data_IF_445135594539
#
_entry.id   IF_445135594539
#
_cell.length_a   1.000
_cell.length_b   1.000
_cell.length_c   1.000
_cell.angle_alpha   90.00
_cell.angle_beta   90.00
_cell.angle_gamma   90.00
#
_symmetry.space_group_name_H-M   'P 1'
#
loop_
_entity.id
_entity.type
_entity.pdbx_description
1 polymer ?
#
# COMPACT_ATOMS: atom_id res chain seq x y z
N UNK A 1 -59.53 -42.72 48.89
CA UNK A 1 -59.47 -44.26 48.53
C UNK A 1 -58.54 -43.92 47.57
N UNK A 2 -57.08 -44.80 48.52
CA UNK A 2 -55.89 -44.63 48.23
C UNK A 2 -56.15 -45.87 46.84
N UNK A 3 -54.71 -45.76 45.65
CA UNK A 3 -54.58 -46.90 45.34
C UNK A 3 -53.62 -46.16 44.20
N UNK A 4 -52.08 -46.22 44.84
CA UNK A 4 -50.77 -46.25 44.45
C UNK A 4 -50.34 -46.59 43.21
N UNK A 5 -49.92 -46.51 41.99
CA UNK A 5 -49.01 -47.44 40.73
C UNK A 5 -47.78 -46.68 40.28
N UNK A 6 -46.74 -46.80 41.56
CA UNK A 6 -45.48 -47.55 40.49
C UNK A 6 -45.15 -47.05 39.68
N UNK A 7 -43.13 -46.70 39.40
CA UNK A 7 -42.75 -47.07 38.46
C UNK A 7 -42.18 -46.12 37.28
N UNK A 8 -41.30 -45.33 37.75
CA UNK A 8 -40.12 -45.22 37.67
C UNK A 8 -39.46 -45.32 36.45
N UNK A 9 -39.20 -44.50 35.32
CA UNK A 9 -37.62 -44.88 34.54
C UNK A 9 -37.54 -43.71 33.69
N UNK A 10 -36.43 -43.72 32.88
CA UNK A 10 -35.78 -42.94 31.82
C UNK A 10 -36.75 -41.98 30.79
N UNK A 11 -35.99 -40.50 30.82
CA UNK A 11 -35.31 -40.20 29.55
C UNK A 11 -35.38 -38.54 29.80
N UNK A 12 -34.69 -37.75 30.57
CA UNK A 12 -34.20 -36.61 30.42
C UNK A 12 -33.71 -35.84 31.20
N UNK A 13 -32.40 -36.76 30.89
CA UNK A 13 -31.13 -36.55 31.10
C UNK A 13 -30.16 -36.50 29.85
N UNK A 14 -30.71 -36.55 28.60
CA UNK A 14 -30.38 -36.20 26.84
C UNK A 14 -29.90 -35.08 26.59
N UNK A 15 -31.20 -34.07 27.28
CA UNK A 15 -31.18 -32.79 26.10
C UNK A 15 -30.11 -31.82 27.02
N UNK A 16 -29.60 -32.26 27.69
CA UNK A 16 -28.46 -30.97 28.33
C UNK A 16 -26.90 -31.46 28.17
N UNK A 17 -26.62 -32.63 27.80
CA UNK A 17 -25.26 -33.05 27.03
C UNK A 17 -25.03 -32.29 25.14
N UNK A 18 -26.01 -31.87 24.80
CA UNK A 18 -25.79 -31.17 23.27
C UNK A 18 -25.40 -30.18 23.43
N UNK A 19 -25.38 -29.65 24.13
CA UNK A 19 -24.56 -27.66 24.03
C UNK A 19 -24.12 -27.18 24.75
N UNK A 20 -22.65 -28.53 25.09
CA UNK A 20 -21.10 -28.56 25.65
C UNK A 20 -20.41 -29.18 24.90
N UNK A 21 -20.75 -29.34 23.60
CA UNK A 21 -19.84 -29.83 22.55
C UNK A 21 -19.69 -29.32 21.46
N UNK A 22 -19.67 -27.87 21.49
CA UNK A 22 -18.99 -26.79 20.24
C UNK A 22 -17.89 -25.77 21.28
N UNK A 23 -17.43 -26.57 22.09
CA UNK A 23 -16.33 -25.58 22.25
C UNK A 23 -14.97 -26.66 22.25
N UNK A 24 -14.76 -27.32 21.85
CA UNK A 24 -13.92 -28.43 20.71
C UNK A 24 -13.48 -28.93 19.60
N UNK A 25 -13.49 -27.74 18.67
CA UNK A 25 -13.22 -28.11 16.89
C UNK A 25 -12.81 -26.52 17.00
N UNK A 26 -11.73 -27.06 17.16
CA UNK A 26 -9.92 -26.08 16.05
C UNK A 26 -9.39 -25.29 17.12
N UNK A 27 -8.14 -26.28 17.60
CA UNK A 27 -7.46 -25.50 17.72
C UNK A 27 -7.45 -24.50 16.78
N UNK A 28 -7.54 -22.98 16.93
CA UNK A 28 -6.85 -21.65 16.10
C UNK A 28 -5.77 -21.96 16.33
N UNK A 29 -4.64 -22.78 15.28
CA UNK A 29 -3.42 -22.67 15.16
C UNK A 29 -3.30 -21.39 15.50
N UNK A 30 -2.11 -20.86 16.28
CA UNK A 30 -2.13 -19.26 16.89
C UNK A 30 -0.74 -18.62 15.26
N UNK A 31 -2.29 -18.04 14.63
CA UNK A 31 -2.03 -16.96 13.30
C UNK A 31 -1.60 -15.82 14.00
N UNK A 32 -0.09 -15.43 13.96
CA UNK A 32 -0.10 -14.54 14.31
C UNK A 32 -0.60 -13.04 13.13
N UNK A 33 -1.56 -12.24 14.12
CA UNK A 33 -1.74 -10.96 13.88
C UNK A 33 -1.19 -9.53 13.53
N UNK A 34 -1.09 -8.41 13.12
CA UNK A 34 -0.46 -7.64 13.18
C UNK A 34 -0.27 -6.51 14.80
N UNK A 35 -1.06 -7.72 15.81
CA UNK A 35 -0.84 -7.26 16.96
C UNK A 35 -0.20 -8.09 18.23
N UNK A 36 0.26 -9.26 17.47
CA UNK A 36 0.90 -10.24 18.31
C UNK A 36 2.08 -9.81 18.28
N UNK A 37 2.55 -10.03 19.64
CA UNK A 37 3.84 -9.47 20.07
C UNK A 37 5.66 -10.17 18.99
N UNK A 38 5.27 -11.04 18.38
CA UNK A 38 6.05 -11.56 17.58
C UNK A 38 6.49 -10.80 16.52
N UNK A 39 5.27 -10.39 15.73
CA UNK A 39 5.11 -9.35 14.77
C UNK A 39 5.72 -7.91 14.98
N UNK A 40 5.04 -7.87 16.50
CA UNK A 40 5.92 -6.37 16.70
C UNK A 40 7.35 -6.25 16.98
N UNK A 41 7.85 -7.30 17.52
CA UNK A 41 9.27 -7.37 17.74
C UNK A 41 9.77 -7.90 16.53
N UNK A 42 9.26 -8.41 15.35
CA UNK A 42 9.87 -8.32 14.03
C UNK A 42 9.63 -6.79 13.25
N UNK A 43 8.72 -5.95 13.44
CA UNK A 43 8.67 -4.63 13.00
C UNK A 43 9.77 -3.60 13.44
N UNK A 44 9.80 -4.05 15.17
CA UNK A 44 10.77 -2.98 15.61
C UNK A 44 12.25 -3.34 15.10
N UNK A 45 12.62 -4.69 14.74
CA UNK A 45 13.75 -5.09 14.92
C UNK A 45 14.41 -5.00 13.06
N UNK A 46 12.91 -4.51 12.45
CA UNK A 46 12.89 -4.29 11.02
C UNK A 46 13.86 -2.68 10.86
N UNK A 47 13.00 -1.79 11.53
CA UNK A 47 12.88 -0.67 11.43
C UNK A 47 14.91 -0.18 12.29
N UNK A 48 14.96 -0.66 13.41
CA UNK A 48 16.63 -0.67 14.38
C UNK A 48 17.48 -1.63 13.12
N UNK A 49 17.46 -2.23 11.83
CA UNK A 49 18.08 -2.95 10.80
C UNK A 49 17.99 -1.52 9.67
N UNK A 50 17.10 -1.06 9.19
CA UNK A 50 17.16 -0.05 8.67
C UNK A 50 17.36 1.71 8.50
N UNK A 51 17.15 2.01 10.05
CA UNK A 51 17.83 3.00 10.55
C UNK A 51 19.43 2.54 10.24
N UNK A 52 20.30 1.77 10.30
CA UNK A 52 21.83 1.23 9.90
C UNK A 52 21.98 1.28 8.73
N UNK A 53 21.19 0.97 7.81
CA UNK A 53 21.08 0.87 6.08
C UNK A 53 21.76 2.65 5.75
N UNK A 54 22.83 2.19 4.94
CA UNK A 54 23.04 3.54 3.90
C UNK A 54 22.31 3.14 2.29
N UNK A 55 21.24 4.04 2.41
CA UNK A 55 20.72 4.15 0.85
C UNK A 55 21.94 4.77 -0.12
N UNK A 56 22.55 3.90 -0.82
CA UNK A 56 23.60 4.22 -1.73
C UNK A 56 23.03 3.61 -2.85
N UNK A 57 23.30 4.28 -3.94
CA UNK A 57 22.23 4.20 -5.38
C UNK A 57 22.68 4.84 -6.28
N UNK A 58 22.26 4.47 -7.73
CA UNK A 58 22.62 5.59 -8.89
C UNK A 58 21.55 6.46 -8.89
N UNK A 59 21.85 7.72 -9.26
CA UNK A 59 21.10 8.81 -9.78
C UNK A 59 20.45 9.80 -8.35
N UNK A 60 19.32 10.61 -8.27
CA UNK A 60 19.33 11.28 -6.71
C UNK A 60 18.68 10.71 -5.98
N UNK A 61 18.60 9.20 -5.57
CA UNK A 61 17.98 8.14 -4.55
C UNK A 61 17.05 8.73 -3.81
N UNK A 62 16.05 9.71 -4.07
CA UNK A 62 14.90 10.03 -3.52
C UNK A 62 14.01 9.18 -2.99
N UNK A 63 13.69 8.69 -4.27
CA UNK A 63 12.92 7.28 -4.39
C UNK A 63 12.88 6.28 -3.38
N UNK A 64 14.28 5.78 -2.82
CA UNK A 64 14.87 4.76 -2.08
C UNK A 64 14.46 5.83 -0.05
N UNK A 65 15.25 7.03 -0.28
CA UNK A 65 15.22 7.55 0.93
C UNK A 65 13.59 7.80 1.42
N UNK A 66 12.85 8.03 0.12
CA UNK A 66 10.76 8.04 0.33
C UNK A 66 10.30 6.78 0.97
N UNK A 67 10.60 5.82 0.33
CA UNK A 67 9.81 4.52 1.00
C UNK A 67 10.30 4.15 2.36
N UNK A 68 11.73 4.21 2.82
CA UNK A 68 12.28 4.40 4.14
C UNK A 68 12.14 5.27 5.04
N UNK A 69 11.80 6.51 4.77
CA UNK A 69 10.79 7.44 5.54
C UNK A 69 9.43 6.92 5.45
N UNK A 70 8.61 6.41 4.34
CA UNK A 70 6.95 5.70 4.44
C UNK A 70 6.82 4.91 5.61
N UNK A 71 7.82 4.17 5.10
CA UNK A 71 7.96 2.61 6.11
C UNK A 71 8.09 2.94 7.89
N UNK A 72 9.33 4.11 7.82
CA UNK A 72 9.50 4.65 9.71
C UNK A 72 8.19 5.19 10.33
N UNK A 73 7.77 6.18 9.05
CA UNK A 73 6.19 6.72 9.90
C UNK A 73 4.92 5.82 9.68
N UNK A 74 5.16 4.85 9.13
CA UNK A 74 3.33 3.83 9.07
C UNK A 74 3.87 2.86 10.37
N UNK A 75 5.43 3.02 10.81
CA UNK A 75 5.60 2.06 12.12
C UNK A 75 5.19 3.07 13.44
N UNK A 76 6.01 4.26 13.43
CA UNK A 76 6.45 5.22 14.39
C UNK A 76 5.31 6.01 14.52
N UNK A 77 4.72 6.75 13.83
CA UNK A 77 3.48 8.14 13.15
C UNK A 77 4.39 9.00 13.85
N UNK A 78 5.55 9.31 13.95
CA UNK A 78 6.57 10.13 14.21
C UNK A 78 7.02 10.72 13.13
N UNK A 79 6.41 11.81 12.84
CA UNK A 79 7.15 13.18 11.84
C UNK A 79 9.02 13.14 12.06
N UNK A 80 8.68 13.06 13.37
CA UNK A 80 10.43 14.19 13.27
C UNK A 80 11.12 12.80 13.75
N UNK A 81 10.87 10.96 13.62
CA UNK A 81 11.94 10.07 13.03
C UNK A 81 13.01 10.34 12.28
N UNK A 82 14.37 10.32 12.43
CA UNK A 82 15.55 10.58 11.96
C UNK A 82 15.71 9.94 10.26
N UNK A 83 14.70 8.95 9.92
CA UNK A 83 14.78 8.29 8.61
C UNK A 83 13.31 9.28 7.83
N UNK A 84 12.69 9.65 8.96
CA UNK A 84 11.25 10.49 7.97
C UNK A 84 12.01 11.81 7.46
N UNK A 85 12.85 12.28 8.46
CA UNK A 85 13.36 13.95 7.91
C UNK A 85 14.44 13.40 6.89
N UNK A 86 14.88 12.37 7.32
CA UNK A 86 15.81 12.66 5.70
C UNK A 86 14.80 12.27 4.16
N UNK A 87 13.97 11.47 4.18
CA UNK A 87 13.42 11.05 2.93
C UNK A 87 12.67 11.97 2.85
N UNK A 88 11.73 12.80 3.91
CA UNK A 88 12.01 14.55 3.66
C UNK A 88 12.33 15.28 2.77
N UNK A 89 13.21 15.55 3.21
CA UNK A 89 14.69 16.56 3.14
C UNK A 89 14.79 16.13 1.38
N UNK A 90 14.51 14.55 1.25
CA UNK A 90 15.18 14.29 -0.01
C UNK A 90 14.07 14.59 -0.97
N UNK A 91 13.13 14.48 -0.61
CA UNK A 91 11.93 14.49 -1.86
C UNK A 91 11.63 16.15 -1.85
N UNK A 92 11.98 16.68 -0.33
CA UNK A 92 11.81 18.47 -1.38
C UNK A 92 12.32 18.65 -2.17
N UNK A 93 13.70 18.38 -1.89
CA UNK A 93 14.98 18.83 -2.52
C UNK A 93 14.38 18.49 -4.22
N UNK A 94 14.25 17.29 -4.44
CA UNK A 94 13.71 16.85 -5.47
C UNK A 94 12.67 17.84 -6.00
N UNK A 95 11.77 18.17 -5.34
CA UNK A 95 10.45 19.00 -5.74
C UNK A 95 10.85 20.35 -6.12
N UNK A 96 12.02 20.65 -5.73
CA UNK A 96 12.11 21.86 -6.24
C UNK A 96 12.86 22.27 -7.98
N UNK A 97 12.58 21.05 -8.42
CA UNK A 97 12.36 20.71 -9.87
C UNK A 97 10.87 20.72 -10.44
N UNK A 98 10.36 20.98 -9.83
CA UNK A 98 8.66 21.50 -9.64
C UNK A 98 8.29 20.39 -10.55
N UNK A 99 7.32 20.38 -11.71
CA UNK A 99 6.90 19.46 -12.77
C UNK A 99 7.86 18.37 -13.23
N UNK A 100 9.23 18.90 -13.15
CA UNK A 100 10.65 17.80 -13.97
C UNK A 100 11.02 16.88 -12.38
N UNK A 101 10.30 16.42 -11.00
CA UNK A 101 10.62 15.91 -10.44
C UNK A 101 10.76 14.22 -10.54
N UNK A 102 12.10 14.04 -10.27
CA UNK A 102 12.36 12.60 -11.02
C UNK A 102 12.60 12.74 -12.42
N UNK A 103 13.25 13.48 -13.19
CA UNK A 103 13.18 13.39 -14.53
C UNK A 103 14.22 12.56 -14.62
N UNK A 104 15.79 12.41 -14.04
CA UNK A 104 16.10 12.02 -14.16
C UNK A 104 16.66 10.27 -13.36
N UNK A 105 15.59 10.04 -12.90
CA UNK A 105 15.35 9.00 -11.96
C UNK A 105 14.63 7.72 -12.95
N UNK A 106 15.59 6.78 -13.42
CA UNK A 106 15.13 5.34 -13.94
C UNK A 106 13.51 4.86 -13.68
N UNK A 107 13.90 4.94 -12.40
CA UNK A 107 12.80 4.11 -11.54
C UNK A 107 11.22 5.45 -11.02
N UNK A 108 11.59 6.59 -12.13
CA UNK A 108 10.84 7.76 -11.74
C UNK A 108 9.24 7.80 -11.10
N UNK A 109 8.59 6.82 -11.78
CA UNK A 109 7.26 6.24 -11.55
C UNK A 109 6.94 6.06 -9.93
N UNK A 110 8.39 4.83 -9.94
CA UNK A 110 8.24 4.48 -7.95
C UNK A 110 8.60 5.55 -6.92
N UNK A 111 9.09 6.20 -7.34
CA UNK A 111 9.91 7.32 -6.82
C UNK A 111 8.97 8.62 -6.16
N UNK A 112 8.55 9.15 -7.52
CA UNK A 112 7.54 10.07 -7.58
C UNK A 112 6.41 9.86 -6.32
N UNK A 113 5.63 8.66 -6.67
CA UNK A 113 4.65 8.08 -6.49
C UNK A 113 4.83 8.02 -4.70
N UNK A 114 6.12 7.00 -4.66
CA UNK A 114 5.83 6.84 -3.11
C UNK A 114 5.80 8.16 -2.17
N UNK A 115 7.01 9.00 -3.07
CA UNK A 115 7.44 10.68 -2.68
C UNK A 115 5.93 11.28 -2.08
N UNK A 116 4.38 11.34 -3.51
CA UNK A 116 3.30 11.54 -3.13
C UNK A 116 2.54 11.38 -1.91
N UNK A 117 2.56 9.76 -1.74
CA UNK A 117 2.24 9.24 -0.53
C UNK A 117 2.89 9.64 0.35
N UNK A 118 4.26 9.94 0.94
CA UNK A 118 5.08 10.26 1.90
C UNK A 118 4.04 11.65 2.43
N UNK A 119 4.45 12.81 1.39
CA UNK A 119 4.40 13.88 1.76
C UNK A 119 2.61 14.28 1.85
N UNK A 120 1.49 13.55 1.35
CA UNK A 120 0.16 13.59 1.43
C UNK A 120 -0.03 12.78 3.06
N UNK A 121 0.69 12.04 3.33
CA UNK A 121 0.52 11.53 4.69
C UNK A 121 1.14 11.84 5.70
N UNK A 122 2.09 12.44 5.68
CA UNK A 122 2.76 13.89 6.93
C UNK A 122 2.17 14.84 6.49
N UNK A 123 1.64 15.30 5.89
CA UNK A 123 0.93 17.05 6.09
C UNK A 123 0.32 17.05 4.54
N UNK A 124 -0.77 16.82 4.08
CA UNK A 124 -1.02 17.38 3.11
C UNK A 124 -1.25 18.55 2.80
N UNK A 125 -1.80 19.49 3.52
CA UNK A 125 -2.01 20.78 3.53
C UNK A 125 -0.42 21.68 3.40
N UNK A 126 0.53 21.18 4.62
CA UNK A 126 1.88 21.95 4.62
C UNK A 126 2.55 21.62 3.30
N UNK A 127 2.40 20.36 2.46
CA UNK A 127 3.22 20.03 1.03
C UNK A 127 2.31 20.29 -0.15
N UNK A 128 1.35 20.68 -0.13
CA UNK A 128 0.20 21.54 -0.98
C UNK A 128 1.35 21.32 -2.63
N UNK A 129 2.03 22.22 -2.54
CA UNK A 129 2.88 22.55 -3.83
C UNK A 129 3.51 21.38 -4.77
N UNK A 130 4.24 20.74 -3.42
CA UNK A 130 4.89 19.50 -3.21
C UNK A 130 4.16 18.56 -4.47
N UNK A 131 3.30 17.96 -3.35
CA UNK A 131 2.33 16.99 -4.14
C UNK A 131 0.99 17.39 -4.99
N UNK A 132 1.05 18.59 -5.89
CA UNK A 132 0.32 19.02 -6.82
C UNK A 132 1.64 19.17 -8.14
N UNK A 133 2.94 19.45 -7.75
CA UNK A 133 4.08 19.64 -9.27
C UNK A 133 4.52 17.67 -9.10
N UNK A 134 4.16 17.24 -8.32
CA UNK A 134 4.19 15.85 -8.65
C UNK A 134 3.09 15.09 -9.23
N UNK A 135 1.50 15.41 -8.87
CA UNK A 135 0.94 15.06 -9.40
C UNK A 135 0.85 15.86 -10.88
N UNK A 136 0.97 16.90 -11.19
CA UNK A 136 1.63 17.47 -12.63
C UNK A 136 2.37 16.56 -13.22
N UNK A 137 3.28 16.07 -12.52
CA UNK A 137 4.49 15.21 -13.14
C UNK A 137 4.10 13.73 -13.37
N UNK A 138 2.99 13.18 -12.96
CA UNK A 138 2.57 11.60 -13.32
C UNK A 138 1.88 11.96 -14.32
N UNK A 139 0.52 12.90 -14.32
CA UNK A 139 -0.23 13.39 -15.03
C UNK A 139 0.62 13.50 -16.91
N UNK A 140 1.90 14.21 -17.00
CA UNK A 140 2.38 14.23 -17.94
C UNK A 140 3.25 13.28 -18.60
N UNK A 141 3.36 12.03 -17.54
CA UNK A 141 3.98 10.82 -17.99
C UNK A 141 3.46 9.95 -18.66
N UNK A 142 1.63 9.95 -18.24
CA UNK A 142 0.69 8.79 -18.78
C UNK A 142 1.20 8.50 -20.50
N UNK A 143 1.19 7.10 -21.01
CA UNK A 143 1.70 7.27 -22.00
C UNK A 143 0.35 7.03 -23.03
N UNK A 144 -0.07 7.00 -24.51
CA UNK A 144 -1.08 7.25 -24.97
C UNK A 144 -2.04 5.92 -24.55
N UNK A 145 -1.62 5.18 -24.46
CA UNK A 145 -2.69 3.95 -24.09
C UNK A 145 -3.49 3.92 -23.05
N UNK A 146 -2.93 5.13 -21.89
CA UNK A 146 -3.30 5.10 -20.57
C UNK A 146 -2.32 4.86 -19.69
N UNK A 147 -1.80 3.59 -19.91
CA UNK A 147 -0.50 3.02 -18.97
C UNK A 147 0.94 4.07 -18.34
N UNK A 148 1.43 3.18 -17.76
CA UNK A 148 2.79 4.39 -17.27
C UNK A 148 3.46 2.71 -17.18
N UNK A 149 4.99 3.68 -17.36
CA UNK A 149 5.80 2.45 -17.12
C UNK A 149 7.26 3.55 -17.75
N UNK A 150 8.71 2.82 -17.69
CA UNK A 150 9.66 3.53 -18.19
C UNK A 150 10.06 4.20 -19.29
N UNK A 151 10.57 5.45 -19.01
CA UNK A 151 10.77 6.32 -20.32
C UNK A 151 11.08 6.05 -21.61
N UNK A 152 12.21 5.32 -21.42
CA UNK A 152 12.60 4.52 -22.69
C UNK A 152 11.57 3.72 -23.69
N UNK A 153 10.51 2.66 -22.58
CA UNK A 153 9.85 2.24 -23.36
C UNK A 153 8.56 2.72 -23.80
N UNK A 154 7.46 1.95 -25.14
CA UNK A 154 6.51 2.37 -25.52
C UNK A 154 5.08 1.60 -24.66
N UNK A 155 5.74 0.60 -23.62
CA UNK A 155 4.87 -0.26 -23.72
C UNK A 155 4.53 0.31 -21.81
N UNK A 156 3.71 -0.25 -21.57
CA UNK A 156 3.04 0.19 -19.84
C UNK A 156 3.72 -1.11 -19.01
N UNK A 157 3.61 -0.58 -18.00
CA UNK A 157 4.10 -1.54 -16.65
C UNK A 157 3.37 -1.84 -15.69
N UNK A 158 2.83 -3.30 -15.45
CA UNK A 158 2.00 -2.97 -14.23
C UNK A 158 2.61 -2.51 -12.73
N UNK A 159 3.62 -3.14 -12.39
CA UNK A 159 3.96 -2.61 -11.33
C UNK A 159 4.33 -1.02 -10.92
N UNK A 160 4.50 -0.46 -12.33
CA UNK A 160 4.46 1.24 -11.91
C UNK A 160 2.96 1.87 -12.23
N UNK A 161 2.24 1.27 -12.95
CA UNK A 161 0.80 1.74 -12.69
C UNK A 161 0.08 1.35 -11.99
N UNK A 162 0.30 0.33 -10.53
CA UNK A 162 0.00 0.18 -8.92
C UNK A 162 0.72 1.26 -8.51
N UNK A 163 2.11 1.98 -8.47
CA UNK A 163 2.39 2.76 -7.95
C UNK A 163 1.81 3.95 -7.76
N UNK A 164 1.56 4.19 -9.09
CA UNK A 164 0.56 5.78 -9.57
C UNK A 164 -0.48 5.89 -9.34
N UNK A 165 -1.36 4.48 -9.49
CA UNK A 165 -2.95 4.41 -8.81
C UNK A 165 -2.59 4.49 -7.11
N UNK A 166 -1.73 4.19 -6.53
CA UNK A 166 -1.85 4.20 -4.87
C UNK A 166 -1.88 5.77 -4.82
N UNK A 167 -0.32 6.51 -5.84
CA UNK A 167 -0.18 7.95 -5.17
C UNK A 167 -1.65 8.33 -5.78
N UNK A 168 -2.21 8.60 -7.11
CA UNK A 168 -3.71 9.25 -7.08
C UNK A 168 -4.87 8.62 -5.94
N UNK A 169 -4.37 7.80 -5.80
CA UNK A 169 -5.69 7.18 -4.46
C UNK A 169 -5.08 8.05 -3.05
N UNK A 170 -4.15 7.92 -3.31
CA UNK A 170 -3.77 8.59 -1.69
C UNK A 170 -4.36 10.37 -1.75
N UNK A 171 -3.36 11.04 -2.74
CA UNK A 171 -3.66 12.56 -3.37
C UNK A 171 -5.47 12.46 -2.98
N UNK A 172 -6.75 11.55 -3.68
CA UNK A 172 -7.56 12.04 -3.23
C UNK A 172 -8.42 12.01 -1.77
N UNK A 173 -7.89 10.82 -1.24
CA UNK A 173 -7.88 10.94 0.21
C UNK A 173 -7.59 11.88 1.06
N UNK A 174 -6.31 12.79 0.83
CA UNK A 174 -6.41 13.61 1.25
C UNK A 174 -6.45 15.02 0.70
N UNK A 175 -7.82 14.75 -0.11
CA UNK A 175 -8.33 16.04 -0.52
C UNK A 175 -7.84 16.87 -1.43
N UNK A 176 -6.47 16.42 -2.25
CA UNK A 176 -6.47 16.99 -3.78
C UNK A 176 -7.15 16.26 -4.88
N UNK A 177 -7.40 17.05 -5.61
CA UNK A 177 -8.00 16.96 -7.27
C UNK A 177 -7.31 15.87 -8.18
N UNK A 178 -7.50 15.00 -8.30
CA UNK A 178 -7.06 13.98 -9.27
C UNK A 178 -8.19 14.50 -10.34
N UNK A 179 -7.89 14.54 -11.72
CA UNK A 179 -8.82 14.40 -12.98
C UNK A 179 -8.84 13.33 -13.18
N UNK A 180 -10.77 12.63 -13.46
CA UNK A 180 -10.95 11.49 -13.65
C UNK A 180 -10.50 11.13 -15.13
N UNK A 181 -10.23 11.56 -16.33
CA UNK A 181 -9.69 10.64 -17.34
C UNK A 181 -8.87 10.27 -17.66
N UNK A 182 -7.41 10.89 -16.81
CA UNK A 182 -6.02 10.09 -16.51
C UNK A 182 -6.40 8.99 -15.94
N UNK A 183 -7.37 8.67 -14.53
CA UNK A 183 -7.55 7.75 -13.97
C UNK A 183 -8.65 6.63 -14.47
N UNK A 184 -9.55 6.71 -15.69
CA UNK A 184 -10.17 6.41 -16.85
C UNK A 184 -9.61 5.61 -17.59
N UNK A 185 -8.29 6.19 -17.98
CA UNK A 185 -7.29 5.77 -19.42
C UNK A 185 -6.53 4.46 -18.26
N UNK A 186 -5.92 5.06 -17.47
CA UNK A 186 -5.23 4.05 -16.39
C UNK A 186 -5.89 2.72 -16.38
N UNK A 187 -7.39 2.83 -15.91
CA UNK A 187 -8.03 1.87 -15.32
C UNK A 187 -8.87 0.82 -16.64
N UNK A 188 -9.19 0.90 -17.81
CA UNK A 188 -9.26 0.91 -19.28
C UNK A 188 -7.83 0.03 -19.71
N UNK A 189 -6.35 0.67 -19.36
CA UNK A 189 -5.52 -0.16 -19.82
C UNK A 189 -5.70 -1.16 -18.70
N UNK A 190 -5.60 -1.34 -17.70
CA UNK A 190 -5.48 -2.53 -16.60
C UNK A 190 -6.57 -3.42 -17.64
N UNK A 191 -8.20 -2.81 -17.49
CA UNK A 191 -9.15 -3.75 -17.89
C UNK A 191 -8.62 -4.98 -19.11
N UNK A 192 -7.98 -3.71 -20.53
CA UNK A 192 -7.20 -4.38 -21.83
C UNK A 192 -6.23 -5.25 -21.75
N UNK A 193 -5.63 -5.81 -20.20
CA UNK A 193 -4.27 -5.98 -20.09
C UNK A 193 -4.30 -6.91 -19.21
N UNK A 194 -5.28 -7.29 -18.55
CA UNK A 194 -5.39 -8.10 -17.81
C UNK A 194 -6.09 -9.72 -18.08
N UNK A 195 -4.66 -10.61 -17.85
CA UNK A 195 -4.44 -12.41 -18.65
C UNK A 195 -6.16 -12.82 -18.22
N UNK A 196 -6.46 -13.54 -19.27
CA UNK A 196 -7.97 -14.08 -19.34
C UNK A 196 -7.85 -14.87 -18.14
N UNK A 197 -6.60 -15.92 -17.19
CA UNK A 197 -7.13 -16.17 -15.60
C UNK A 197 -7.10 -15.17 -14.82
N UNK A 198 -7.36 -13.96 -15.04
CA UNK A 198 -7.68 -12.62 -14.13
C UNK A 198 -6.43 -12.41 -13.71
N UNK A 199 -4.82 -12.69 -13.78
CA UNK A 199 -3.70 -12.08 -13.49
C UNK A 199 -2.78 -11.00 -14.84
N UNK A 200 -1.96 -10.65 -14.24
CA UNK A 200 -1.15 -9.70 -14.92
C UNK A 200 0.04 -9.58 -15.19
N UNK A 201 0.76 -9.85 -16.51
CA UNK A 201 1.94 -9.12 -17.03
C UNK A 201 2.58 -8.18 -16.20
N UNK A 202 4.05 -8.53 -16.46
CA UNK A 202 5.10 -6.98 -16.17
C UNK A 202 5.09 -6.27 -17.21
N UNK A 203 4.75 -6.08 -18.04
CA UNK A 203 4.91 -5.60 -19.19
C UNK A 203 3.89 -6.40 -20.29
N UNK A 204 2.62 -6.35 -20.17
CA UNK A 204 1.87 -6.84 -21.27
C UNK A 204 1.49 -6.09 -22.39
N UNK A 205 1.24 -6.94 -23.67
CA UNK A 205 0.91 -6.54 -24.67
C UNK A 205 -0.71 -5.90 -25.05
N UNK A 206 -0.41 -4.71 -24.87
CA UNK A 206 -1.90 -4.22 -25.02
C UNK A 206 -3.02 -4.52 -26.09
N UNK A 207 -4.05 -4.88 -26.51
CA UNK A 207 -4.45 -5.32 -27.72
C UNK A 207 -5.25 -4.12 -28.21
N UNK A 208 -5.31 -2.30 -27.90
CA UNK A 208 -5.62 -1.70 -28.46
C UNK A 208 -7.04 -1.69 -27.79
#
# INVERSE_FOLDING_TARGET
MTMDFVMQRSSCWILFASCCVCLIGGNAYGAYTPESKEVKAMLDEGLSFLEKVKVEGHGSDFGGKAILAYTAYKHTHNPGHPLVQQGLQAVLHECEKGQNVGADDVKRMYSISVAMMLLAELDSQKYHNQIEAILQALLKSQKNHGGFGYQQYQEGDTSQVQYVMLAFWTAAQKGHTVADEPVERLMNWLLRTQDPSGGYGYMPKDPG
#
